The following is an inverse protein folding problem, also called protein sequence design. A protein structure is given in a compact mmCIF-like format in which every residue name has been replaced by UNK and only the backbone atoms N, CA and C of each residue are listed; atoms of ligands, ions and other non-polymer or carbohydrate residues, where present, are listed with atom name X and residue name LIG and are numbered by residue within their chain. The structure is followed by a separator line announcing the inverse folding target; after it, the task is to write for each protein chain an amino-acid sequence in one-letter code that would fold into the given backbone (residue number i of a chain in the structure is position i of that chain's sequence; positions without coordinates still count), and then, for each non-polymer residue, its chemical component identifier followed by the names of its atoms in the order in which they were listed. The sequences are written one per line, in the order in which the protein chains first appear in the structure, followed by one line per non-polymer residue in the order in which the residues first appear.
data_IF_652419235387
#
_entry.id   IF_652419235387
#
_cell.length_a   1.000
_cell.length_b   1.000
_cell.length_c   1.000
_cell.angle_alpha   90.00
_cell.angle_beta   90.00
_cell.angle_gamma   90.00
#
_symmetry.space_group_name_H-M   'P 1'
#
loop_
_entity.id
_entity.type
_entity.pdbx_description
1 polymer ?
#
# COMPACT_ATOMS: atom_id res chain seq x y z
N UNK A 1 -0.28 -21.32 9.72
CA UNK A 1 -0.18 -19.47 8.94
C UNK A 1 -0.15 -19.35 7.90
N UNK A 2 -1.02 -18.09 6.73
CA UNK A 2 -1.03 -17.97 6.12
C UNK A 2 0.63 -17.61 5.38
N UNK A 3 1.42 -17.98 3.64
CA UNK A 3 2.66 -17.47 3.07
C UNK A 3 2.89 -16.25 3.43
N UNK A 4 2.13 -15.48 3.23
CA UNK A 4 2.34 -13.73 3.07
C UNK A 4 2.07 -13.37 4.29
N UNK A 5 0.77 -13.20 5.02
CA UNK A 5 0.70 -12.63 5.96
C UNK A 5 0.14 -13.17 7.30
N UNK A 6 0.84 -12.33 8.38
CA UNK A 6 0.71 -13.19 9.73
C UNK A 6 -0.63 -12.36 10.45
N UNK A 7 -0.22 -12.31 11.60
CA UNK A 7 -1.22 -11.72 12.72
C UNK A 7 -1.46 -9.82 12.13
N UNK A 8 -0.38 -8.86 12.22
CA UNK A 8 0.25 -8.20 12.11
C UNK A 8 0.76 -7.54 10.30
N UNK A 9 -0.14 -8.39 9.43
CA UNK A 9 0.38 -8.11 7.70
C UNK A 9 1.65 -9.02 7.02
N UNK A 10 2.08 -8.64 6.55
CA UNK A 10 3.39 -9.28 5.30
C UNK A 10 4.65 -8.54 6.12
N UNK A 11 5.26 -9.49 6.80
CA UNK A 11 7.06 -9.17 7.63
C UNK A 11 7.82 -10.41 6.95
N UNK A 12 8.88 -9.39 7.55
CA UNK A 12 9.81 -10.04 7.20
C UNK A 12 10.89 -9.28 6.83
N UNK A 13 12.69 -9.72 6.58
CA UNK A 13 13.76 -9.37 6.69
C UNK A 13 13.69 -8.39 5.70
N UNK A 14 14.40 -7.38 5.62
CA UNK A 14 14.36 -6.28 4.17
C UNK A 14 15.04 -6.61 3.09
N UNK A 15 15.16 -6.85 1.72
CA UNK A 15 16.01 -7.10 0.60
C UNK A 15 16.24 -8.87 0.90
N UNK A 16 15.50 -9.82 1.63
CA UNK A 16 15.73 -11.41 1.86
C UNK A 16 14.34 -11.82 1.83
N UNK A 17 13.29 -11.66 3.33
CA UNK A 17 11.94 -12.26 3.59
C UNK A 17 11.10 -10.94 2.55
N UNK A 18 11.38 -10.20 2.59
CA UNK A 18 10.11 -8.80 2.52
C UNK A 18 11.26 -8.27 0.65
N UNK A 19 10.62 -8.44 -0.12
CA UNK A 19 11.64 -7.25 -1.33
C UNK A 19 10.55 -6.32 -1.64
N UNK A 20 11.66 -5.55 -2.79
CA UNK A 20 11.25 -4.42 -3.28
C UNK A 20 9.73 -5.35 -4.24
N UNK A 21 9.98 -6.35 -4.69
CA UNK A 21 9.29 -7.19 -5.76
C UNK A 21 7.99 -7.65 -5.22
N UNK A 22 7.61 -7.60 -3.73
CA UNK A 22 6.75 -8.54 -2.98
C UNK A 22 6.05 -7.10 -2.79
N UNK A 23 6.79 -5.83 -2.27
CA UNK A 23 5.98 -4.67 -2.09
C UNK A 23 5.33 -3.90 -3.65
N UNK A 24 6.06 -4.19 -5.07
CA UNK A 24 5.11 -4.00 -6.16
C UNK A 24 4.15 -5.02 -6.40
N UNK A 25 4.31 -6.00 -6.51
CA UNK A 25 3.15 -6.63 -6.48
C UNK A 25 2.28 -6.60 -5.60
N UNK A 26 1.70 -6.20 -4.28
CA UNK A 26 0.94 -5.85 -3.35
C UNK A 26 0.76 -4.62 -3.91
N UNK A 27 1.35 -3.75 -4.28
CA UNK A 27 0.72 -2.18 -4.64
C UNK A 27 -0.10 -2.58 -5.68
N UNK A 28 0.69 -3.73 -6.61
CA UNK A 28 -0.33 -4.10 -7.97
C UNK A 28 -1.56 -4.41 -7.77
N UNK A 29 -1.83 -5.00 -6.93
CA UNK A 29 -2.84 -5.91 -6.47
C UNK A 29 -3.79 -4.75 -5.73
N UNK A 30 -3.46 -4.63 -4.39
CA UNK A 30 -4.44 -3.79 -4.08
C UNK A 30 -4.75 -2.00 -4.85
N UNK A 31 -4.12 -1.42 -6.44
CA UNK A 31 -4.50 -0.76 -6.80
C UNK A 31 -5.88 -1.11 -7.53
N UNK A 32 -5.56 -2.22 -8.26
CA UNK A 32 -6.54 -3.33 -9.11
C UNK A 32 -7.86 -3.83 -7.98
N UNK A 33 -7.60 -4.30 -7.00
CA UNK A 33 -8.47 -4.57 -6.26
C UNK A 33 -9.68 -3.76 -5.73
N UNK A 34 -9.23 -2.83 -5.48
CA UNK A 34 -10.12 -1.00 -4.87
C UNK A 34 -10.33 -0.72 -6.07
N UNK A 35 -10.13 -0.68 -7.10
CA UNK A 35 -10.73 0.30 -8.81
C UNK A 35 -11.75 -0.92 -8.88
N UNK A 36 -11.36 -1.73 -8.84
CA UNK A 36 -12.35 -2.66 -9.45
C UNK A 36 -13.90 -3.03 -8.29
N UNK A 37 -13.34 -2.95 -7.02
CA UNK A 37 -14.38 -2.46 -5.91
C UNK A 37 -15.30 -1.30 -6.23
N UNK A 38 -14.92 -0.18 -6.46
CA UNK A 38 -15.24 1.25 -6.56
C UNK A 38 -16.20 0.79 -8.26
N UNK A 39 -15.94 0.23 -9.10
CA UNK A 39 -15.93 -0.06 -10.03
C UNK A 39 -17.54 -0.70 -10.23
N UNK A 40 -17.84 -1.79 -9.32
CA UNK A 40 -18.85 -2.66 -8.67
C UNK A 40 -19.93 -1.55 -7.77
N UNK A 41 -19.84 -0.52 -7.58
CA UNK A 41 -20.42 0.39 -6.76
C UNK A 41 -20.65 1.77 -7.53
N UNK A 42 -20.39 1.45 -8.91
CA UNK A 42 -20.85 2.18 -9.84
C UNK A 42 -20.34 3.43 -9.85
N UNK A 43 -19.23 3.81 -8.87
CA UNK A 43 -17.79 4.37 -9.43
C UNK A 43 -16.49 4.06 -9.96
N UNK A 44 -16.11 5.31 -10.70
CA UNK A 44 -15.12 5.27 -11.73
C UNK A 44 -13.68 5.80 -11.51
N UNK A 45 -14.08 6.70 -10.46
CA UNK A 45 -12.76 7.45 -10.20
C UNK A 45 -11.79 6.63 -9.69
N UNK A 46 -10.08 6.85 -9.58
CA UNK A 46 -9.21 6.22 -9.43
C UNK A 46 -9.56 6.02 -7.80
N UNK A 47 -9.43 4.58 -7.30
CA UNK A 47 -9.16 4.07 -5.90
C UNK A 47 -7.78 5.09 -5.52
N UNK A 48 -7.92 6.13 -4.15
CA UNK A 48 -7.01 6.43 -3.59
C UNK A 48 -6.61 5.89 -2.63
N UNK A 49 -5.41 5.85 -2.33
CA UNK A 49 -4.86 4.77 -1.17
C UNK A 49 -3.76 5.66 -0.92
N UNK A 50 -3.58 5.44 0.81
CA UNK A 50 -2.66 6.63 1.32
C UNK A 50 -1.55 5.65 1.85
N UNK A 51 -0.31 5.73 2.12
CA UNK A 51 0.94 5.31 2.63
C UNK A 51 1.39 6.02 3.31
N UNK A 52 2.28 5.55 4.30
CA UNK A 52 2.89 6.01 5.15
C UNK A 52 3.70 5.12 6.44
N UNK A 53 4.93 5.27 6.33
CA UNK A 53 6.42 4.97 6.74
C UNK A 53 6.60 4.99 7.91
N UNK A 54 7.39 4.08 8.88
CA UNK A 54 8.43 4.25 9.84
C UNK A 54 10.09 4.99 9.57
N UNK A 55 10.85 4.91 10.20
CA UNK A 55 12.14 5.93 9.95
C UNK A 55 13.00 4.81 9.31
N UNK A 56 12.35 3.23 9.14
CA UNK A 56 13.32 2.53 9.46
C UNK A 56 13.78 2.95 7.65
N UNK A 57 15.32 2.19 7.48
CA UNK A 57 16.28 2.77 6.01
C UNK A 57 15.40 2.05 5.09
N UNK A 58 14.83 0.95 4.95
CA UNK A 58 14.14 -0.23 3.53
C UNK A 58 12.94 0.78 3.22
N UNK A 59 12.66 1.75 4.11
CA UNK A 59 10.73 2.18 4.17
C UNK A 59 10.74 3.27 2.66
N UNK A 60 11.56 3.59 2.12
CA UNK A 60 11.93 4.44 0.61
C UNK A 60 12.02 3.38 -0.29
N UNK A 61 12.49 2.19 0.05
CA UNK A 61 11.84 1.30 -0.93
C UNK A 61 10.66 0.54 -1.40
N UNK A 62 10.65 0.31 -0.05
CA UNK A 62 9.31 0.03 -0.14
C UNK A 62 8.01 0.59 -0.58
N UNK A 63 8.14 1.99 0.23
CA UNK A 63 7.19 3.09 -0.23
C UNK A 63 7.24 3.27 -1.99
N UNK A 64 7.88 3.51 -2.33
CA UNK A 64 8.42 3.36 -3.71
C UNK A 64 7.97 2.43 -4.43
N UNK A 65 8.09 1.64 -4.05
CA UNK A 65 7.87 0.16 -4.72
C UNK A 65 5.85 -0.26 -4.91
N UNK A 66 5.47 0.36 -3.53
CA UNK A 66 4.16 -0.03 -3.72
C UNK A 66 3.44 1.67 -4.30
N UNK A 67 4.13 2.23 -4.69
CA UNK A 67 3.58 3.31 -5.51
C UNK A 67 3.62 2.96 -6.55
N UNK A 68 4.95 2.41 -7.16
CA UNK A 68 5.13 2.11 -8.64
C UNK A 68 3.47 0.74 -8.53
N UNK A 69 3.31 0.21 -7.95
CA UNK A 69 2.77 -0.85 -8.05
C UNK A 69 0.98 -0.32 -8.65
N UNK A 70 0.74 0.49 -7.43
CA UNK A 70 -0.58 1.27 -6.89
C UNK A 70 -0.82 1.75 -8.42
N UNK A 71 -0.34 2.41 -9.30
CA UNK A 71 -0.08 3.46 -9.82
C UNK A 71 0.02 2.71 -11.37
N UNK A 72 0.67 1.72 -11.47
CA UNK A 72 0.60 0.88 -12.67
C UNK A 72 -0.70 0.05 -12.94
N UNK A 73 -1.63 0.20 -11.50
CA UNK A 73 -2.68 -0.55 -11.99
C UNK A 73 -4.16 0.54 -11.97
N UNK A 74 -3.29 1.89 -12.14
CA UNK A 74 -4.45 3.20 -12.20
C UNK A 74 -4.80 3.56 -10.82
N UNK A 75 -4.33 3.48 -9.94
CA UNK A 75 -5.18 4.01 -9.02
C UNK A 75 -3.97 5.19 -7.97
N UNK A 76 -4.39 6.20 -7.41
CA UNK A 76 -3.88 6.84 -6.81
C UNK A 76 -3.16 6.95 -5.45
N UNK A 77 -1.85 7.28 -5.74
CA UNK A 77 -1.17 7.05 -3.93
C UNK A 77 -0.72 8.63 -3.39
N UNK A 78 -0.90 8.29 -2.27
CA UNK A 78 -1.01 9.66 -1.36
C UNK A 78 -0.21 9.12 -0.19
N UNK A 79 1.28 10.12 -0.43
CA UNK A 79 2.00 10.07 0.64
C UNK A 79 2.23 10.54 1.67
N UNK A 80 2.13 10.32 3.05
CA UNK A 80 2.28 10.75 3.96
C UNK A 80 3.79 10.50 4.93
N UNK A 81 4.90 10.05 3.84
CA UNK A 81 5.91 9.66 4.12
C UNK A 81 5.97 9.39 5.71
N UNK A 82 7.52 9.93 6.20
CA UNK A 82 7.72 9.51 7.91
C UNK A 82 6.56 9.72 8.61
N UNK A 83 5.53 9.24 9.36
CA UNK A 83 4.21 8.80 10.03
C UNK A 83 4.06 7.94 10.65
N UNK A 84 3.10 8.11 11.79
CA UNK A 84 2.87 6.87 12.68
C UNK A 84 1.77 6.07 12.15
N UNK A 85 1.55 4.75 12.41
CA UNK A 85 0.41 3.87 11.60
C UNK A 85 -0.96 4.49 12.61
N UNK A 86 -1.05 5.20 13.44
CA UNK A 86 -2.36 5.77 13.97
C UNK A 86 -2.80 6.78 13.17
N UNK A 87 -1.37 7.41 12.84
CA UNK A 87 -1.98 8.27 11.83
C UNK A 87 -2.08 8.30 10.74
N UNK A 88 -1.86 6.96 9.58
CA UNK A 88 -2.09 6.15 8.47
C UNK A 88 -3.88 5.89 8.60
N UNK A 89 -4.29 5.14 9.89
CA UNK A 89 -5.11 4.89 10.01
C UNK A 89 -5.85 6.27 10.47
N UNK A 90 -6.08 7.31 10.41
CA UNK A 90 -7.06 8.33 10.42
C UNK A 90 -6.86 8.94 9.53
N UNK A 91 -6.13 9.23 8.91
CA UNK A 91 -6.19 10.07 7.68
C UNK A 91 -6.73 8.65 6.58
N UNK A 92 -6.88 7.60 6.52
CA UNK A 92 -7.71 6.49 5.59
C UNK A 92 -9.20 6.52 6.12
N UNK A 93 -9.29 6.93 6.89
CA UNK A 93 -10.85 7.11 7.66
C UNK A 93 -11.15 8.35 7.59
N UNK A 94 -10.91 9.55 7.26
CA UNK A 94 -11.10 11.32 7.56
C UNK A 94 -11.31 11.84 5.83
N UNK A 95 -10.16 11.70 5.24
CA UNK A 95 -10.05 11.75 4.18
C UNK A 95 -10.63 11.27 2.69
N UNK A 96 -12.21 11.78 2.46
CA UNK A 96 -12.47 11.55 0.84
C UNK A 96 -12.24 11.83 -0.05
#
# INVERSE_FOLDING_TARGET
MGKYFGTDGFRGEAGIDLTADHAYKVGRFLGWYYNALRERNGNNEPARIVIGKDTRRSSYMFEYSLVAGLTASGADAYLLHVTTTPSVAYIARVDD
#
